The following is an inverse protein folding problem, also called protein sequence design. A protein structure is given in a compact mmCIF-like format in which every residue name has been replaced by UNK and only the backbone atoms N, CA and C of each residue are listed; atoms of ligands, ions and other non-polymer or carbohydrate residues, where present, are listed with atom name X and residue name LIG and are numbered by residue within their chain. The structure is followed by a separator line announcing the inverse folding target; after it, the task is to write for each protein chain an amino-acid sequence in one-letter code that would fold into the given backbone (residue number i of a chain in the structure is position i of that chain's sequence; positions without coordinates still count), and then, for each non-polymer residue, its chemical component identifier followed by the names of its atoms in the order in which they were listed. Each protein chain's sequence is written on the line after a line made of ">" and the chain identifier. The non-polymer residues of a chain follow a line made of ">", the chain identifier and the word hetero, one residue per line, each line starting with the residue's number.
data_IF_521555878349
#
_entry.id   IF_521555878349
#
_cell.length_a   1.000
_cell.length_b   1.000
_cell.length_c   1.000
_cell.angle_alpha   90.00
_cell.angle_beta   90.00
_cell.angle_gamma   90.00
#
_symmetry.space_group_name_H-M   'P 1'
#
loop_
_entity.id
_entity.type
_entity.pdbx_description
1 polymer ?
#
# COMPACT_ATOMS: atom_id res chain seq x y z
N UNK A 1 50.49 44.84 -26.57
CA UNK A 1 50.32 46.20 -27.37
C UNK A 1 49.50 45.64 -28.62
N UNK A 2 48.62 46.12 -29.44
CA UNK A 2 48.06 45.35 -30.87
C UNK A 2 47.39 44.25 -30.53
N UNK A 3 46.39 43.83 -31.03
CA UNK A 3 45.18 44.52 -32.04
C UNK A 3 43.68 44.22 -31.64
N UNK A 4 42.74 45.12 -31.59
CA UNK A 4 41.18 44.53 -31.53
C UNK A 4 40.42 44.54 -33.09
N UNK A 5 39.66 43.32 -33.25
CA UNK A 5 39.60 43.36 -34.57
C UNK A 5 37.59 42.98 -33.69
N UNK A 6 36.84 43.48 -34.86
CA UNK A 6 35.60 43.45 -34.41
C UNK A 6 35.31 42.18 -35.31
N UNK A 7 34.31 41.24 -34.66
CA UNK A 7 32.88 40.73 -35.72
C UNK A 7 31.91 40.94 -35.08
N UNK A 8 30.83 41.73 -35.23
CA UNK A 8 29.66 41.46 -34.27
C UNK A 8 29.11 40.58 -35.64
N UNK A 9 28.69 39.64 -34.59
CA UNK A 9 27.50 38.47 -35.26
C UNK A 9 26.37 38.87 -34.76
N UNK A 10 25.08 39.52 -34.66
CA UNK A 10 23.97 39.20 -34.48
C UNK A 10 22.97 37.90 -34.77
N UNK A 11 22.57 37.24 -33.58
CA UNK A 11 22.13 35.98 -33.96
C UNK A 11 21.11 36.28 -33.47
N UNK A 12 19.82 36.56 -34.11
CA UNK A 12 18.20 36.83 -33.34
C UNK A 12 17.77 35.14 -33.59
N UNK A 13 18.27 34.73 -31.73
CA UNK A 13 17.49 33.54 -31.94
C UNK A 13 15.95 33.33 -31.01
N UNK A 14 15.04 33.25 -32.10
CA UNK A 14 13.64 33.84 -31.45
C UNK A 14 13.13 32.83 -30.20
N UNK A 15 12.17 33.59 -29.62
CA UNK A 15 11.43 33.10 -28.31
C UNK A 15 10.71 32.13 -28.90
N UNK A 16 11.26 30.95 -28.97
CA UNK A 16 10.26 29.75 -28.19
C UNK A 16 9.34 30.03 -27.59
N UNK A 17 7.94 30.49 -27.62
CA UNK A 17 6.85 30.15 -26.24
C UNK A 17 6.45 28.57 -26.90
N UNK A 18 7.24 27.82 -25.52
CA UNK A 18 6.66 26.72 -25.49
C UNK A 18 5.56 27.07 -24.96
N UNK A 19 4.61 26.62 -25.56
CA UNK A 19 3.32 26.35 -25.38
C UNK A 19 3.28 25.40 -24.44
N UNK A 20 2.86 26.08 -22.75
CA UNK A 20 2.55 25.45 -21.54
C UNK A 20 0.87 24.52 -21.80
N UNK A 21 1.52 23.03 -22.53
CA UNK A 21 0.28 22.44 -22.27
C UNK A 21 0.29 22.29 -20.76
N UNK A 22 -0.61 23.00 -20.08
CA UNK A 22 -0.94 22.39 -18.96
C UNK A 22 -1.54 21.07 -18.96
N UNK A 23 -0.99 19.67 -18.87
CA UNK A 23 -1.49 18.93 -18.71
C UNK A 23 -2.15 18.67 -17.69
N UNK A 24 -3.39 19.07 -17.16
CA UNK A 24 -3.87 19.27 -15.82
C UNK A 24 -4.03 18.08 -15.68
N UNK A 25 -3.22 17.68 -14.46
CA UNK A 25 -2.97 16.10 -13.68
C UNK A 25 -4.78 16.14 -13.77
N UNK A 26 -5.05 14.63 -14.61
CA UNK A 26 -6.01 13.86 -14.31
C UNK A 26 -6.15 13.48 -13.32
N UNK A 27 -7.11 13.99 -12.59
CA UNK A 27 -7.50 13.89 -11.19
C UNK A 27 -7.58 12.44 -11.00
N UNK A 28 -6.97 11.95 -10.73
CA UNK A 28 -7.03 10.43 -10.70
C UNK A 28 -8.22 10.03 -9.66
N UNK A 29 -9.59 9.23 -9.97
CA UNK A 29 -10.73 9.40 -9.05
C UNK A 29 -9.90 8.74 -8.12
N UNK A 30 -10.35 9.15 -6.76
CA UNK A 30 -9.68 8.36 -5.38
C UNK A 30 -10.14 7.34 -5.55
N UNK A 31 -10.05 6.07 -4.69
CA UNK A 31 -10.02 4.53 -4.92
C UNK A 31 -11.34 4.71 -4.04
N UNK A 32 -12.03 3.72 -4.44
CA UNK A 32 -13.71 3.35 -3.97
C UNK A 32 -13.00 3.09 -2.43
N UNK A 33 -12.45 2.19 -2.28
CA UNK A 33 -11.21 2.08 -1.25
C UNK A 33 -10.34 1.94 -0.86
N UNK A 34 -10.08 3.09 0.13
CA UNK A 34 -8.82 3.43 0.51
C UNK A 34 -8.11 2.90 1.74
N UNK A 35 -6.90 2.47 1.54
CA UNK A 35 -6.07 1.94 3.13
C UNK A 35 -6.10 3.65 3.60
N UNK A 36 -6.30 3.31 5.06
CA UNK A 36 -6.08 4.63 5.76
C UNK A 36 -4.35 5.13 6.04
N UNK A 37 -3.90 6.19 6.11
CA UNK A 37 -2.62 6.68 6.10
C UNK A 37 -1.97 6.58 7.56
N UNK A 38 -2.22 5.88 8.72
CA UNK A 38 -1.72 5.45 9.80
C UNK A 38 -0.87 4.04 9.24
N UNK A 39 0.35 3.80 9.27
CA UNK A 39 0.60 2.33 9.50
C UNK A 39 -0.68 1.50 10.25
N UNK A 40 -0.71 0.01 9.29
CA UNK A 40 -1.01 -0.97 10.37
C UNK A 40 -0.06 -1.56 10.68
N UNK A 41 -0.12 -2.41 11.61
CA UNK A 41 1.37 -4.07 12.49
C UNK A 41 -0.16 -4.76 12.98
N UNK A 42 0.18 -6.05 12.49
CA UNK A 42 -0.59 -7.31 12.97
C UNK A 42 0.31 -8.38 12.98
N UNK A 43 -0.66 -9.44 13.04
CA UNK A 43 0.29 -10.74 13.07
C UNK A 43 -0.29 -11.46 14.82
N UNK A 44 0.46 -12.43 14.41
CA UNK A 44 0.31 -13.28 15.92
C UNK A 44 1.88 -13.86 16.40
N UNK A 45 2.09 -14.42 17.25
CA UNK A 45 3.07 -15.26 17.66
C UNK A 45 4.23 -15.67 16.51
N UNK A 46 3.74 -16.74 15.20
CA UNK A 46 4.50 -17.01 14.32
C UNK A 46 4.72 -16.14 13.21
N UNK A 47 3.75 -15.25 13.03
CA UNK A 47 4.21 -13.98 12.05
C UNK A 47 3.99 -12.44 12.18
N UNK A 48 4.49 -11.90 11.72
CA UNK A 48 3.83 -10.49 11.83
C UNK A 48 3.18 -9.80 10.14
N UNK A 49 2.76 -8.76 10.29
CA UNK A 49 2.47 -7.82 8.61
C UNK A 49 2.37 -6.54 8.94
N UNK A 50 3.16 -5.27 8.58
CA UNK A 50 3.28 -3.77 8.28
C UNK A 50 2.76 -3.37 7.18
N UNK A 51 1.92 -2.67 7.14
CA UNK A 51 0.87 -2.48 6.32
C UNK A 51 1.35 -0.46 6.26
N UNK A 52 1.72 0.51 5.33
CA UNK A 52 2.14 1.38 5.20
C UNK A 52 1.58 1.90 3.92
N UNK A 53 0.41 2.96 3.54
CA UNK A 53 0.48 3.51 2.61
C UNK A 53 1.28 4.33 1.94
N UNK A 54 1.34 4.38 0.47
CA UNK A 54 2.12 4.83 -0.23
C UNK A 54 1.70 5.71 -0.85
N UNK A 55 0.24 5.79 -1.42
CA UNK A 55 -0.62 6.33 -2.16
C UNK A 55 -2.02 6.36 -2.32
N UNK A 56 -2.94 6.76 -2.47
CA UNK A 56 -4.31 6.29 -2.96
C UNK A 56 -4.32 4.72 -3.23
N UNK A 57 -5.07 3.73 -2.65
CA UNK A 57 -5.21 2.81 -3.16
C UNK A 57 -3.88 1.94 -2.84
N UNK A 58 -2.59 2.23 -2.42
CA UNK A 58 -1.56 1.43 -2.67
C UNK A 58 -0.73 1.58 -1.52
N UNK A 59 -0.59 -0.19 -1.00
CA UNK A 59 0.25 -0.01 0.01
C UNK A 59 1.53 -0.99 -0.09
N UNK A 60 2.45 -0.52 0.80
CA UNK A 60 3.33 -1.66 0.75
C UNK A 60 3.91 -2.14 1.91
N UNK A 61 3.65 -3.52 1.91
CA UNK A 61 3.64 -4.46 2.98
C UNK A 61 4.92 -5.03 3.50
N UNK A 62 5.30 -5.16 4.71
CA UNK A 62 6.66 -5.73 5.25
C UNK A 62 5.89 -7.25 5.61
N UNK A 63 6.17 -8.52 5.53
CA UNK A 63 5.35 -9.81 6.55
C UNK A 63 6.75 -10.28 6.42
N UNK A 64 6.63 -10.70 7.90
CA UNK A 64 7.92 -11.24 8.99
C UNK A 64 7.51 -12.72 9.36
N UNK A 65 8.15 -13.81 9.13
CA UNK A 65 8.38 -15.00 9.54
C UNK A 65 9.32 -15.33 10.71
N UNK A 66 9.48 -15.01 12.03
CA UNK A 66 10.25 -15.26 13.30
C UNK A 66 11.08 -16.55 13.14
N UNK A 67 10.19 -17.40 12.72
CA UNK A 67 11.14 -18.80 12.94
C UNK A 67 12.03 -19.39 11.13
N UNK A 68 11.96 -18.56 10.28
CA UNK A 68 12.29 -18.11 9.02
C UNK A 68 13.29 -17.73 8.31
N UNK A 69 13.51 -16.79 9.39
CA UNK A 69 14.69 -15.72 9.19
C UNK A 69 14.73 -15.18 7.82
N UNK A 70 13.45 -15.17 6.73
CA UNK A 70 13.26 -13.82 5.87
C UNK A 70 11.90 -13.73 6.20
N UNK A 71 12.09 -12.13 5.99
CA UNK A 71 10.79 -11.23 5.53
C UNK A 71 10.85 -11.32 4.05
N UNK A 72 9.74 -11.14 3.62
CA UNK A 72 8.69 -10.55 2.83
C UNK A 72 8.12 -9.08 2.63
N UNK A 73 8.69 -8.27 1.16
CA UNK A 73 8.00 -7.36 1.49
C UNK A 73 7.31 -7.11 0.13
N UNK A 74 6.41 -6.29 -0.28
CA UNK A 74 5.80 -5.52 -1.82
C UNK A 74 4.82 -4.63 -1.79
N UNK A 75 4.38 -4.69 -2.91
CA UNK A 75 2.95 -3.42 -3.11
C UNK A 75 1.55 -4.41 -3.28
N UNK A 76 0.63 -3.68 -2.23
CA UNK A 76 -0.81 -4.62 -2.92
C UNK A 76 -1.39 -3.21 -3.20
N UNK A 77 -2.66 -3.48 -3.89
CA UNK A 77 -3.62 -2.80 -4.35
C UNK A 77 -4.88 -2.74 -3.41
N UNK A 78 -5.56 -1.90 -3.08
CA UNK A 78 -6.82 -1.68 -2.43
C UNK A 78 -7.85 -2.18 -3.45
N UNK A 79 -8.51 -3.19 -2.89
CA UNK A 79 -9.71 -4.23 -3.83
C UNK A 79 -10.96 -3.94 -3.13
N UNK A 80 -11.58 -4.38 -3.26
CA UNK A 80 -12.71 -5.18 -2.81
C UNK A 80 -12.56 -5.75 -1.23
N UNK A 81 -13.19 -5.20 -0.01
CA UNK A 81 -12.75 -6.01 1.39
C UNK A 81 -13.61 -7.15 1.34
N UNK A 82 -13.86 -7.95 0.16
CA UNK A 82 -14.80 -9.29 0.38
C UNK A 82 -14.16 -10.42 0.17
N UNK A 83 -14.23 -11.55 1.06
CA UNK A 83 -13.46 -13.60 0.22
C UNK A 83 -14.80 -14.08 0.15
N UNK A 84 -14.83 -14.79 -0.71
CA UNK A 84 -15.98 -15.41 -1.43
C UNK A 84 -16.29 -16.56 -0.28
N UNK A 85 -15.53 -17.47 -0.13
CA UNK A 85 -14.59 -18.38 0.75
C UNK A 85 -14.17 -18.82 1.86
N UNK A 86 -13.89 -18.52 3.28
CA UNK A 86 -15.78 -18.20 3.14
C UNK A 86 -16.45 -16.85 3.29
N UNK A 87 -17.62 -16.82 3.11
CA UNK A 87 -17.52 -15.48 2.94
C UNK A 87 -17.81 -14.40 3.73
N UNK A 88 -16.57 -13.49 3.84
CA UNK A 88 -15.95 -12.37 4.88
C UNK A 88 -16.60 -11.16 4.05
N UNK A 89 -16.31 -10.30 4.93
CA UNK A 89 -16.52 -8.56 4.26
C UNK A 89 -15.66 -7.97 5.99
N UNK A 90 -14.84 -7.15 5.44
CA UNK A 90 -13.80 -6.03 6.03
C UNK A 90 -13.81 -4.75 6.03
N UNK A 91 -13.35 -3.87 6.51
CA UNK A 91 -13.04 -2.80 6.49
C UNK A 91 -11.99 -2.27 5.40
N UNK A 92 -11.01 -3.39 5.24
CA UNK A 92 -10.06 -2.74 4.24
C UNK A 92 -9.67 -4.36 2.81
N UNK A 93 -9.54 -4.56 2.11
CA UNK A 93 -8.84 -5.33 0.98
C UNK A 93 -7.77 -5.11 0.60
N UNK A 94 -6.72 -5.33 0.37
CA UNK A 94 -5.32 -5.80 -0.42
C UNK A 94 -5.08 -6.77 -0.87
N UNK A 95 -4.66 -6.88 -2.24
CA UNK A 95 -4.00 -7.75 -2.97
C UNK A 95 -3.20 -7.20 -3.91
N UNK A 96 -2.37 -8.92 -4.33
CA UNK A 96 -0.80 -8.32 -5.16
C UNK A 96 -1.43 -8.53 -6.82
N UNK A 97 -0.60 -7.01 -7.27
CA UNK A 97 -1.60 -6.87 -8.52
C UNK A 97 -0.54 -7.59 -9.94
N UNK A 98 0.27 -8.28 -9.73
CA UNK A 98 1.34 -8.74 -10.16
C UNK A 98 1.49 -10.14 -10.52
N UNK A 99 0.16 -11.20 -10.73
CA UNK A 99 0.15 -12.23 -10.65
C UNK A 99 1.81 -13.05 -10.49
N UNK A 100 2.28 -13.00 -10.23
CA UNK A 100 3.97 -13.62 -10.43
C UNK A 100 4.50 -13.83 -8.56
N UNK A 101 4.05 -12.94 -8.05
CA UNK A 101 3.87 -13.26 -6.32
C UNK A 101 2.93 -14.26 -6.05
N UNK A 102 3.22 -15.24 -4.98
CA UNK A 102 2.11 -15.83 -4.33
C UNK A 102 1.14 -14.67 -4.05
N UNK A 103 -0.20 -15.37 -4.51
CA UNK A 103 -1.31 -14.74 -5.12
C UNK A 103 -1.63 -13.70 -3.07
N UNK A 104 -1.58 -12.60 -2.89
CA UNK A 104 -1.32 -12.29 -1.60
C UNK A 104 -2.55 -11.80 -1.73
N UNK A 105 -3.40 -11.69 -0.31
CA UNK A 105 -4.61 -11.35 -0.30
C UNK A 105 -4.66 -11.13 1.09
N UNK A 106 -4.88 -9.63 2.21
CA UNK A 106 -4.49 -8.72 3.05
C UNK A 106 -6.20 -8.40 3.09
N UNK A 107 -6.89 -8.65 4.18
CA UNK A 107 -8.22 -8.62 5.11
C UNK A 107 -7.82 -7.92 6.39
N UNK A 108 -8.58 -6.49 6.40
CA UNK A 108 -8.99 -6.33 7.50
C UNK A 108 -10.14 -6.90 8.40
N UNK A 109 -10.53 -7.49 8.98
CA UNK A 109 -12.52 -7.59 8.88
C UNK A 109 -12.95 -7.18 10.72
N UNK A 110 -14.14 -7.44 10.49
CA UNK A 110 -14.37 -6.81 12.54
C UNK A 110 -14.14 -8.26 12.57
N UNK A 111 -13.60 -8.60 14.04
CA UNK A 111 -13.86 -9.67 15.14
C UNK A 111 -14.64 -10.43 15.10
N UNK A 112 -15.46 -11.84 15.70
CA UNK A 112 -16.81 -11.87 15.92
C UNK A 112 -17.37 -11.76 17.37
N UNK A 113 -18.91 -11.05 17.18
CA UNK A 113 -18.87 -10.45 18.72
C UNK A 113 -19.37 -11.49 19.36
N UNK A 114 -18.64 -10.58 20.56
CA UNK A 114 -18.49 -11.20 22.22
C UNK A 114 -16.99 -11.68 22.12
N UNK A 115 -16.44 -11.52 20.73
CA UNK A 115 -14.87 -12.59 20.95
C UNK A 115 -14.16 -11.47 20.00
N UNK A 116 -13.69 -10.43 21.21
CA UNK A 116 -12.62 -9.71 20.15
C UNK A 116 -10.82 -10.22 20.08
N UNK A 117 -10.58 -9.83 18.96
CA UNK A 117 -9.40 -10.71 18.51
C UNK A 117 -8.06 -10.01 19.61
N UNK A 118 -7.36 -10.59 20.56
CA UNK A 118 -6.54 -10.59 21.26
C UNK A 118 -5.18 -10.73 20.67
N UNK A 119 -4.19 -9.66 20.85
CA UNK A 119 -2.58 -9.85 20.56
C UNK A 119 -1.85 -10.78 21.32
N UNK A 120 -0.85 -10.90 21.36
CA UNK A 120 0.05 -11.36 22.22
C UNK A 120 0.73 -10.60 23.29
N UNK A 121 0.17 -9.90 23.32
CA UNK A 121 0.63 -8.37 24.32
C UNK A 121 -0.52 -8.72 25.50
N UNK A 122 -1.70 -9.32 25.02
CA UNK A 122 -3.24 -9.19 25.59
C UNK A 122 -4.08 -8.18 25.19
N UNK A 123 -3.99 -7.66 24.85
CA UNK A 123 -4.13 -6.34 24.02
C UNK A 123 -6.02 -6.50 23.29
N UNK A 124 -6.62 -6.26 23.23
CA UNK A 124 -8.26 -6.65 22.85
C UNK A 124 -8.36 -5.46 21.33
N UNK A 125 -8.86 -6.30 20.02
CA UNK A 125 -9.31 -5.60 19.40
C UNK A 125 -10.36 -6.12 18.60
N UNK A 126 -11.11 -5.12 17.83
CA UNK A 126 -12.52 -4.75 17.46
C UNK A 126 -12.73 -5.68 15.92
N UNK A 127 -11.08 -5.49 15.51
CA UNK A 127 -10.82 -6.27 14.42
C UNK A 127 -10.09 -7.31 14.49
N UNK A 128 -9.85 -8.02 13.21
CA UNK A 128 -8.69 -8.76 12.91
C UNK A 128 -8.07 -8.85 11.47
N UNK A 129 -7.13 -9.49 11.31
CA UNK A 129 -6.27 -9.21 10.73
C UNK A 129 -5.93 -10.81 9.64
N UNK A 130 -6.47 -10.94 8.37
CA UNK A 130 -6.38 -12.06 7.52
C UNK A 130 -5.33 -11.95 6.79
N UNK A 131 -4.43 -12.52 6.09
CA UNK A 131 -3.66 -12.98 5.50
C UNK A 131 -3.94 -13.86 4.68
N UNK A 132 -3.94 -14.24 3.59
CA UNK A 132 -4.05 -15.00 2.53
C UNK A 132 -2.73 -15.51 1.34
N UNK A 133 -1.92 -16.38 1.63
CA UNK A 133 -0.83 -16.92 0.95
C UNK A 133 -0.61 -18.05 0.00
N UNK A 134 -1.66 -17.68 -1.32
CA UNK A 134 -1.94 -19.04 -2.28
C UNK A 134 -3.01 -19.87 -1.60
N UNK A 135 -3.74 -18.83 -0.73
CA UNK A 135 -5.14 -19.70 -0.48
C UNK A 135 -4.79 -20.53 0.95
N UNK A 136 -3.85 -19.55 1.55
CA UNK A 136 -3.51 -20.59 2.78
C UNK A 136 -3.76 -19.03 4.04
N UNK A 137 -4.55 -19.35 4.84
CA UNK A 137 -4.84 -18.30 5.79
C UNK A 137 -3.90 -18.29 7.12
N UNK A 138 -3.61 -17.14 7.01
CA UNK A 138 -2.61 -16.63 8.62
C UNK A 138 -3.83 -15.71 9.39
N UNK A 139 -4.22 -16.41 10.45
CA UNK A 139 -5.26 -15.77 11.45
C UNK A 139 -4.41 -14.40 12.42
N UNK A 140 -4.73 -13.12 12.51
CA UNK A 140 -3.74 -12.81 13.62
C UNK A 140 -4.38 -11.36 14.25
N UNK A 141 -4.01 -11.05 15.30
CA UNK A 141 -4.63 -9.32 15.16
C UNK A 141 -3.89 -8.30 15.47
N UNK A 142 -3.68 -7.14 15.53
CA UNK A 142 -2.88 -5.96 14.83
C UNK A 142 -3.88 -4.79 15.27
N UNK A 143 -3.30 -3.78 15.21
CA UNK A 143 -4.00 -1.97 15.53
C UNK A 143 -3.52 -1.05 14.30
N UNK A 144 -5.11 -0.66 14.50
CA UNK A 144 -5.54 0.50 13.88
C UNK A 144 -6.41 0.98 15.40
N UNK A 145 -6.04 2.21 16.15
CA UNK A 145 -7.13 3.23 16.86
C UNK A 145 -7.89 4.75 15.39
N UNK A 146 -8.13 4.24 15.08
CA UNK A 146 -9.39 5.28 14.71
C UNK A 146 -10.66 4.96 15.17
#
# INVERSE_FOLDING_TARGET
>A
MRVYRYLAIALLSACTLLAGGRVDPVAAKAPRYDFSIRPFQGGNTDWSIRLVRVAPGQVVYTLHFPRRASASDGLLRSVEPSIDEPPLKGRYGLASDDGISPAMKVMIAPSATGTPCQDNEGTRYPHAVLVFIDGHPLYGCGDYDD
#
